data_IF_493265016399
#
_entry.id   IF_493265016399
#
_cell.length_a   1.000
_cell.length_b   1.000
_cell.length_c   1.000
_cell.angle_alpha   90.00
_cell.angle_beta   90.00
_cell.angle_gamma   90.00
#
_symmetry.space_group_name_H-M   'P 1'
#
loop_
_entity.id
_entity.type
_entity.pdbx_description
1 polymer ?
#
# COMPACT_ATOMS: atom_id res chain seq x y z
N UNK A 1 -11.26 0.53 -9.58
CA UNK A 1 -10.22 -0.23 -11.12
C UNK A 1 -12.06 -0.51 -11.73
N UNK A 2 -11.45 0.34 -12.97
CA UNK A 2 -13.08 0.03 -14.12
C UNK A 2 -14.14 -0.84 -13.75
N UNK A 3 -15.56 -1.23 -13.93
CA UNK A 3 -16.23 -2.21 -13.51
C UNK A 3 -16.29 -2.64 -12.20
N UNK A 4 -15.94 -1.59 -11.07
CA UNK A 4 -16.61 -1.75 -9.83
C UNK A 4 -16.81 -0.84 -9.20
N UNK A 5 -18.53 -1.12 -8.71
CA UNK A 5 -18.95 -0.01 -7.82
C UNK A 5 -17.75 0.77 -6.50
N UNK A 6 -18.22 2.01 -6.16
CA UNK A 6 -17.68 2.73 -4.96
C UNK A 6 -17.88 1.84 -3.39
N UNK A 7 -17.23 2.05 -2.78
CA UNK A 7 -17.20 1.21 -1.50
C UNK A 7 -18.28 1.29 -0.30
N UNK A 8 -18.74 2.56 -0.71
CA UNK A 8 -19.92 2.61 0.29
C UNK A 8 -21.41 2.77 -0.63
N UNK A 9 -21.11 3.08 -1.75
CA UNK A 9 -22.08 3.56 -2.90
C UNK A 9 -22.09 2.77 -4.17
N UNK A 10 -22.90 1.92 -3.90
CA UNK A 10 -23.15 0.56 -4.50
C UNK A 10 -23.32 1.48 -6.16
N UNK A 11 -24.26 1.99 -6.34
CA UNK A 11 -24.95 2.93 -7.57
C UNK A 11 -23.60 3.76 -8.26
N UNK A 12 -22.64 4.11 -7.78
CA UNK A 12 -21.64 4.45 -8.40
C UNK A 12 -20.25 3.49 -8.79
N UNK A 13 -20.49 3.23 -10.27
CA UNK A 13 -19.29 2.49 -10.84
C UNK A 13 -18.28 3.53 -10.95
N UNK A 14 -17.37 2.99 -10.91
CA UNK A 14 -15.86 3.65 -11.66
C UNK A 14 -16.05 3.07 -13.03
N UNK A 15 -15.60 4.14 -13.50
CA UNK A 15 -15.44 3.90 -15.24
C UNK A 15 -13.80 4.40 -15.45
N UNK A 16 -13.08 4.26 -17.00
CA UNK A 16 -12.39 5.09 -17.55
C UNK A 16 -11.89 6.70 -17.49
N UNK A 17 -13.54 7.15 -17.37
CA UNK A 17 -13.56 8.68 -17.43
C UNK A 17 -13.04 9.24 -16.14
N UNK A 18 -13.06 8.47 -14.96
CA UNK A 18 -12.91 8.88 -13.85
C UNK A 18 -10.92 9.09 -13.69
N UNK A 19 -10.47 8.39 -14.53
CA UNK A 19 -8.96 9.06 -13.76
C UNK A 19 -8.45 10.00 -14.93
N UNK A 20 -7.58 11.00 -13.95
CA UNK A 20 -6.91 12.28 -14.70
C UNK A 20 -5.81 11.18 -15.57
N UNK A 21 -4.77 10.72 -15.37
CA UNK A 21 -4.02 10.59 -16.40
C UNK A 21 -3.63 8.70 -16.40
N UNK A 22 -4.25 8.11 -17.19
CA UNK A 22 -4.00 6.54 -16.91
C UNK A 22 -2.83 6.01 -17.70
N UNK A 23 -2.06 6.97 -18.65
CA UNK A 23 -0.82 6.72 -18.94
C UNK A 23 0.69 6.64 -17.96
N UNK A 24 0.30 7.55 -16.44
CA UNK A 24 0.87 7.56 -15.45
C UNK A 24 0.64 6.36 -14.55
N UNK A 25 -0.90 6.28 -14.18
CA UNK A 25 -1.65 5.72 -13.08
C UNK A 25 -1.47 4.45 -12.99
N UNK A 26 -2.48 4.53 -14.29
CA UNK A 26 -3.20 3.42 -14.66
C UNK A 26 -4.79 3.94 -14.20
N UNK A 27 -5.62 2.92 -14.65
CA UNK A 27 -7.11 3.00 -13.97
C UNK A 27 -7.40 2.60 -12.91
N UNK A 28 -6.80 3.45 -11.78
CA UNK A 28 -6.47 2.61 -9.80
C UNK A 28 -7.38 4.13 -9.19
N UNK A 29 -7.57 3.39 -8.49
CA UNK A 29 -7.77 4.40 -7.55
C UNK A 29 -8.35 3.85 -6.16
N UNK A 30 -7.67 4.89 -4.88
CA UNK A 30 -7.74 3.79 -3.74
C UNK A 30 -9.50 4.16 -3.32
N UNK A 31 -9.59 3.08 -2.98
CA UNK A 31 -10.70 2.95 -2.33
C UNK A 31 -10.86 3.20 -0.69
N UNK A 32 -9.62 2.95 0.05
CA UNK A 32 -9.54 3.01 1.15
C UNK A 32 -9.55 4.38 2.47
N UNK A 33 -9.12 5.62 1.06
CA UNK A 33 -9.26 6.77 1.68
C UNK A 33 -10.30 7.79 1.51
N UNK A 34 -10.98 6.78 0.52
CA UNK A 34 -12.23 8.04 -0.04
C UNK A 34 -13.04 7.64 0.98
N UNK A 35 -13.89 8.87 1.82
CA UNK A 35 -15.32 8.31 2.61
C UNK A 35 -16.08 8.62 1.61
N UNK A 36 -17.53 8.02 2.11
CA UNK A 36 -18.58 8.34 1.75
C UNK A 36 -19.32 9.46 1.64
N UNK A 37 -20.05 9.94 0.36
CA UNK A 37 -20.19 11.56 0.44
C UNK A 37 -21.29 11.90 1.33
N UNK A 38 -20.84 12.96 1.78
CA UNK A 38 -21.09 14.05 3.12
C UNK A 38 -21.17 15.29 2.71
N UNK A 39 -22.32 16.14 3.57
CA UNK A 39 -22.26 17.27 3.79
C UNK A 39 -20.84 17.88 4.09
N UNK A 40 -20.22 17.16 4.74
CA UNK A 40 -18.39 17.83 4.44
C UNK A 40 -17.62 18.12 3.59
N UNK A 41 -17.74 17.54 2.17
CA UNK A 41 -17.42 17.60 1.32
C UNK A 41 -17.21 18.78 0.45
N UNK A 42 -16.08 19.04 -0.18
CA UNK A 42 -15.87 20.40 -1.22
C UNK A 42 -15.09 19.97 -2.39
N UNK A 43 -15.07 20.45 -3.33
CA UNK A 43 -15.65 19.95 -4.66
C UNK A 43 -14.62 21.54 -5.61
N UNK A 44 -13.41 21.41 -6.20
CA UNK A 44 -13.25 22.51 -7.31
C UNK A 44 -12.25 21.88 -8.53
N UNK A 45 -13.02 21.48 -9.35
CA UNK A 45 -12.83 21.27 -10.63
C UNK A 45 -11.97 19.38 -9.93
N UNK A 46 -10.98 19.24 -10.55
CA UNK A 46 -10.52 17.82 -9.49
C UNK A 46 -9.65 18.05 -8.43
N UNK A 47 -10.05 19.28 -7.79
CA UNK A 47 -9.92 18.94 -6.21
C UNK A 47 -10.82 18.80 -5.66
N UNK A 48 -10.60 17.73 -4.60
CA UNK A 48 -11.71 16.97 -3.77
C UNK A 48 -11.11 17.14 -2.01
N UNK A 49 -11.56 17.68 -1.04
CA UNK A 49 -11.69 17.51 0.07
C UNK A 49 -12.72 17.04 0.88
N UNK A 50 -11.97 16.24 2.34
CA UNK A 50 -13.48 15.53 3.24
C UNK A 50 -12.53 16.08 4.56
N UNK A 51 -13.84 16.47 5.20
CA UNK A 51 -13.11 16.76 6.52
C UNK A 51 -13.41 14.90 7.55
N UNK A 52 -12.77 13.99 6.54
CA UNK A 52 -12.48 12.62 7.38
C UNK A 52 -11.20 12.99 8.38
N UNK A 53 -11.01 12.07 9.86
CA UNK A 53 -9.73 12.52 10.42
C UNK A 53 -9.03 11.16 10.23
N UNK A 54 -7.79 11.62 9.73
CA UNK A 54 -6.70 10.88 9.48
C UNK A 54 -6.24 10.05 10.44
N UNK A 55 -5.96 9.14 10.48
CA UNK A 55 -5.33 8.07 11.68
C UNK A 55 -4.01 8.08 11.33
N UNK A 56 -2.85 8.67 12.66
CA UNK A 56 -1.92 8.43 12.81
C UNK A 56 -1.51 7.20 13.43
N UNK A 57 -2.26 6.65 14.58
CA UNK A 57 -2.37 5.62 15.09
C UNK A 57 -3.34 4.62 14.94
N UNK A 58 -3.46 3.44 15.12
CA UNK A 58 -4.46 2.61 15.54
C UNK A 58 -4.13 1.01 15.70
N UNK A 59 -4.95 0.61 16.47
CA UNK A 59 -5.10 -0.66 17.09
C UNK A 59 -4.50 -1.90 16.89
N UNK A 60 -4.63 -1.91 14.74
CA UNK A 60 -3.52 -3.10 14.12
C UNK A 60 -2.65 -3.32 14.06
N UNK A 61 -2.36 -1.59 13.83
CA UNK A 61 -0.62 -1.73 13.82
C UNK A 61 -0.12 -1.85 14.91
N UNK A 62 -0.42 -1.90 16.17
CA UNK A 62 0.04 -2.34 17.86
C UNK A 62 -0.34 -3.72 17.83
N UNK A 63 -1.06 -4.40 17.22
CA UNK A 63 -1.36 -5.67 17.33
C UNK A 63 -0.14 -6.06 16.34
N UNK A 64 0.14 -5.83 14.87
CA UNK A 64 1.44 -6.29 14.15
C UNK A 64 2.29 -5.77 14.73
N UNK A 65 2.78 -4.36 15.61
CA UNK A 65 3.91 -4.60 15.98
C UNK A 65 4.03 -5.64 17.09
N UNK A 66 3.05 -5.93 17.84
CA UNK A 66 3.35 -7.26 19.00
C UNK A 66 3.87 -8.84 18.31
N UNK A 67 3.31 -8.55 17.82
CA UNK A 67 3.09 -10.11 16.60
C UNK A 67 4.39 -10.04 15.83
N UNK A 68 4.95 -8.97 15.42
CA UNK A 68 5.97 -8.48 14.90
C UNK A 68 7.15 -9.03 16.42
N UNK A 69 7.23 -7.86 17.33
CA UNK A 69 8.27 -8.77 18.74
C UNK A 69 8.35 -10.12 19.02
N UNK A 70 6.89 -10.83 18.88
CA UNK A 70 6.39 -12.16 19.09
C UNK A 70 7.72 -13.54 17.91
N UNK A 71 7.62 -12.44 17.39
CA UNK A 71 7.84 -13.57 16.03
C UNK A 71 9.84 -13.18 16.47
N UNK A 72 9.98 -11.75 16.40
CA UNK A 72 11.51 -12.30 17.01
C UNK A 72 12.05 -12.76 18.26
N UNK A 73 11.13 -12.82 19.26
CA UNK A 73 11.27 -13.70 20.43
C UNK A 73 10.92 -15.36 20.40
N UNK A 74 11.11 -15.79 18.84
CA UNK A 74 10.62 -17.08 18.72
C UNK A 74 9.52 -17.69 19.46
N UNK A 75 8.24 -16.51 19.56
CA UNK A 75 7.06 -16.75 20.19
C UNK A 75 5.83 -17.41 18.94
N UNK A 76 6.28 -18.18 18.24
CA UNK A 76 5.65 -18.19 16.91
C UNK A 76 3.89 -18.36 16.74
N UNK A 77 3.23 -18.88 17.84
CA UNK A 77 2.31 -19.27 17.56
C UNK A 77 1.25 -18.51 18.76
N UNK A 78 1.72 -17.70 19.32
CA UNK A 78 1.07 -16.75 19.70
C UNK A 78 0.85 -15.27 18.61
N UNK A 79 2.07 -15.27 17.93
CA UNK A 79 2.22 -14.22 16.80
C UNK A 79 1.16 -14.45 15.67
N UNK A 80 0.99 -15.83 15.93
CA UNK A 80 0.17 -16.31 14.67
C UNK A 80 -1.09 -15.98 15.01
N UNK A 81 -1.75 -16.01 16.60
CA UNK A 81 -2.75 -15.75 16.77
C UNK A 81 -3.22 -14.30 16.44
N UNK A 82 -2.49 -13.00 16.82
CA UNK A 82 -2.83 -12.18 16.39
C UNK A 82 -3.14 -11.42 14.90
N UNK A 83 -2.29 -12.33 14.12
CA UNK A 83 -2.38 -12.19 12.98
C UNK A 83 -3.84 -12.66 12.29
N UNK A 84 -4.13 -13.37 12.62
CA UNK A 84 -4.99 -14.19 12.51
C UNK A 84 -6.51 -13.75 12.83
N UNK A 85 -6.50 -12.92 14.16
CA UNK A 85 -7.28 -11.63 14.35
C UNK A 85 -7.77 -10.68 13.54
N UNK A 86 -6.27 -10.15 13.23
CA UNK A 86 -6.66 -9.36 12.01
C UNK A 86 -7.12 -10.02 10.95
N UNK A 87 -6.79 -10.75 10.24
CA UNK A 87 -7.55 -11.30 9.26
C UNK A 87 -8.50 -11.99 9.16
N UNK A 88 -9.28 -12.45 10.01
CA UNK A 88 -10.59 -13.12 10.49
C UNK A 88 -11.44 -11.61 10.63
N UNK A 89 -11.09 -10.08 11.23
CA UNK A 89 -11.63 -8.71 10.97
C UNK A 89 -11.67 -8.46 9.45
N UNK A 90 -11.10 -8.71 8.98
CA UNK A 90 -10.85 -8.68 7.78
C UNK A 90 -12.28 -9.15 6.50
N UNK A 91 -12.03 -10.83 6.88
CA UNK A 91 -12.96 -11.52 6.19
C UNK A 91 -14.28 -11.10 6.58
N UNK A 92 -14.45 -10.62 8.02
CA UNK A 92 -16.17 -10.58 8.66
C UNK A 92 -16.04 -9.05 7.89
N UNK A 93 -15.48 -7.56 7.41
CA UNK A 93 -15.41 -7.17 7.00
C UNK A 93 -15.85 -6.66 5.80
N UNK A 94 -15.59 -7.86 5.05
CA UNK A 94 -16.19 -8.01 3.39
C UNK A 94 -17.82 -7.24 3.12
N UNK A 95 -18.44 -8.36 3.65
CA UNK A 95 -19.74 -8.27 3.83
C UNK A 95 -20.71 -6.81 3.74
N UNK A 96 -19.90 -6.43 4.74
CA UNK A 96 -20.68 -4.67 5.29
C UNK A 96 -20.49 -4.06 4.49
N UNK A 97 -19.44 -3.52 3.79
CA UNK A 97 -18.09 -2.55 3.18
C UNK A 97 -17.92 -2.96 1.98
N UNK A 98 -18.18 -4.22 1.16
CA UNK A 98 -17.35 -4.59 0.34
C UNK A 98 -17.89 -5.35 -0.36
N UNK A 99 -19.27 -6.23 -0.66
CA UNK A 99 -19.85 -7.07 -0.73
C UNK A 99 -19.61 -7.64 -2.37
N UNK A 100 -19.37 -7.13 -3.09
CA UNK A 100 -18.67 -7.24 -4.52
C UNK A 100 -17.31 -7.96 -4.18
N UNK A 101 -16.36 -7.57 -3.51
CA UNK A 101 -15.36 -8.11 -3.72
C UNK A 101 -15.08 -9.71 -2.98
N UNK A 102 -16.46 -10.06 -2.71
CA UNK A 102 -16.29 -11.66 -2.13
C UNK A 102 -15.55 -12.21 -2.95
N UNK A 103 -16.13 -11.95 -4.34
CA UNK A 103 -15.71 -13.43 -5.54
C UNK A 103 -14.25 -12.56 -5.83
N UNK A 104 -13.52 -11.88 -5.40
CA UNK A 104 -12.22 -11.50 -5.99
C UNK A 104 -11.60 -11.27 -4.70
N UNK A 105 -11.46 -12.06 -3.58
CA UNK A 105 -10.68 -11.89 -2.45
C UNK A 105 -11.19 -12.81 -1.89
N UNK A 106 -9.82 -14.10 -1.23
CA UNK A 106 -9.43 -14.90 -0.73
C UNK A 106 -8.91 -14.40 0.75
N UNK A 107 -9.59 -14.51 1.73
CA UNK A 107 -8.72 -14.18 2.95
C UNK A 107 -8.98 -15.22 4.11
N UNK A 108 -7.96 -16.24 3.62
CA UNK A 108 -8.17 -17.17 4.42
C UNK A 108 -7.10 -16.83 6.01
N UNK A 109 -7.10 -17.76 7.22
CA UNK A 109 -6.38 -17.52 8.35
C UNK A 109 -5.01 -18.50 8.02
N UNK A 110 -4.16 -17.99 8.77
CA UNK A 110 -2.86 -18.79 8.52
C UNK A 110 -2.75 -19.53 8.97
N UNK A 111 -2.31 -20.89 8.37
CA UNK A 111 -2.40 -22.39 9.30
C UNK A 111 -1.32 -22.11 10.12
N UNK A 112 -1.18 -22.90 11.05
CA UNK A 112 0.37 -23.25 12.53
C UNK A 112 1.43 -24.00 11.52
N UNK A 113 1.39 -24.63 10.53
CA UNK A 113 2.97 -25.04 9.98
C UNK A 113 3.50 -24.16 8.76
N UNK A 114 2.79 -22.45 9.22
CA UNK A 114 3.51 -21.04 8.63
C UNK A 114 4.19 -20.61 9.80
N UNK A 115 4.13 -21.11 11.07
CA UNK A 115 4.57 -20.46 12.07
C UNK A 115 5.31 -21.55 13.18
N UNK A 116 5.67 -22.50 12.23
CA UNK A 116 7.05 -23.50 12.44
C UNK A 116 8.35 -22.97 12.41
N UNK A 117 8.72 -22.14 11.50
CA UNK A 117 9.89 -21.45 11.34
C UNK A 117 9.93 -19.63 11.57
N UNK A 118 10.84 -19.41 11.77
CA UNK A 118 10.82 -17.77 11.72
C UNK A 118 10.47 -16.73 10.51
N UNK A 119 11.20 -17.38 9.77
CA UNK A 119 11.45 -16.99 8.38
C UNK A 119 10.03 -16.69 7.54
N UNK A 120 9.44 -17.56 7.46
CA UNK A 120 7.91 -17.75 7.16
C UNK A 120 7.11 -16.73 7.93
N UNK A 121 7.14 -16.83 9.42
CA UNK A 121 6.53 -16.45 10.23
C UNK A 121 6.49 -14.87 9.66
N UNK A 122 7.99 -14.30 9.76
CA UNK A 122 7.83 -13.19 9.31
C UNK A 122 7.65 -12.68 7.94
N UNK A 123 8.19 -13.68 6.97
CA UNK A 123 6.86 -12.88 5.53
C UNK A 123 5.40 -13.17 5.52
N UNK A 124 5.25 -14.22 6.64
CA UNK A 124 3.09 -13.63 7.17
C UNK A 124 3.06 -12.24 7.08
N UNK A 125 3.85 -11.74 8.28
CA UNK A 125 3.92 -10.56 9.03
C UNK A 125 3.66 -9.65 8.54
N UNK A 126 5.30 -9.52 7.49
CA UNK A 126 5.53 -8.57 6.34
C UNK A 126 4.07 -8.00 5.40
N UNK A 127 3.75 -9.05 5.20
CA UNK A 127 2.57 -9.72 4.18
C UNK A 127 1.09 -8.85 5.02
N UNK A 128 0.85 -9.23 5.71
CA UNK A 128 -0.45 -8.63 6.67
C UNK A 128 0.08 -6.79 6.96
N UNK A 129 0.91 -6.45 7.06
CA UNK A 129 1.60 -5.29 7.29
C UNK A 129 0.79 -4.69 6.21
N UNK A 130 1.57 -5.02 4.76
CA UNK A 130 1.72 -4.53 3.61
C UNK A 130 0.17 -4.40 3.15
N UNK A 131 -0.81 -5.44 3.08
CA UNK A 131 -2.06 -5.69 3.03
C UNK A 131 -2.85 -4.07 4.13
N UNK A 132 -2.83 -4.25 5.54
CA UNK A 132 -3.43 -3.79 6.35
C UNK A 132 -3.12 -2.46 6.27
N UNK A 133 -2.11 -2.17 5.93
CA UNK A 133 -1.56 -0.86 6.38
C UNK A 133 -1.37 0.34 4.77
N UNK A 134 -1.87 -0.69 3.71
CA UNK A 134 -2.09 -0.11 2.56
C UNK A 134 -2.03 1.19 2.71
N UNK A 135 -1.46 2.10 2.00
CA UNK A 135 -1.79 4.12 1.42
C UNK A 135 -1.68 4.42 3.06
N UNK A 136 -1.37 4.18 4.42
CA UNK A 136 -0.98 4.53 5.39
C UNK A 136 0.04 5.39 5.78
N UNK A 137 1.12 5.56 4.83
CA UNK A 137 2.55 6.26 4.79
C UNK A 137 3.55 5.12 5.41
N UNK A 138 3.22 4.13 6.07
CA UNK A 138 3.88 3.00 6.75
C UNK A 138 5.01 1.79 5.77
N UNK A 139 4.51 1.70 4.50
CA UNK A 139 5.39 0.58 3.79
C UNK A 139 6.67 0.84 3.83
N UNK A 140 7.47 2.33 3.36
CA UNK A 140 8.70 2.20 2.87
C UNK A 140 9.51 2.54 4.48
N UNK A 141 9.19 2.42 5.60
CA UNK A 141 9.52 2.87 6.82
C UNK A 141 9.83 1.47 7.01
N UNK A 142 8.84 0.78 7.03
CA UNK A 142 9.04 -0.81 7.11
C UNK A 142 9.99 -1.99 6.37
N UNK A 143 9.89 -1.42 5.40
CA UNK A 143 10.83 -2.07 4.34
C UNK A 143 12.59 -1.40 4.74
N UNK A 144 12.12 -0.33 4.63
CA UNK A 144 13.65 0.20 5.47
C UNK A 144 14.40 -0.51 6.83
N UNK A 145 13.19 -0.58 7.76
CA UNK A 145 13.90 -1.16 9.12
C UNK A 145 13.80 -2.73 8.89
N UNK A 146 13.62 -3.39 8.14
CA UNK A 146 13.93 -4.66 7.92
C UNK A 146 15.25 -4.65 6.72
N UNK A 147 15.80 -3.94 6.00
CA UNK A 147 16.96 -3.66 5.63
C UNK A 147 16.71 -3.98 3.97
N UNK A 148 15.48 -3.99 3.79
CA UNK A 148 15.33 -5.00 2.23
C UNK A 148 14.45 -4.16 0.97
N UNK A 149 14.76 -2.64 1.84
CA UNK A 149 13.84 -1.71 0.78
C UNK A 149 15.02 -1.45 -0.70
N UNK A 150 16.32 -1.67 -0.31
CA UNK A 150 16.82 -1.80 -2.26
C UNK A 150 16.04 -2.52 -2.94
N UNK A 151 16.16 -4.06 -2.23
CA UNK A 151 15.70 -5.47 -2.71
C UNK A 151 14.33 -4.86 -3.81
N UNK A 152 13.01 -4.97 -2.56
CA UNK A 152 11.92 -4.66 -2.91
C UNK A 152 11.95 -3.79 -4.05
N UNK A 153 12.30 -2.51 -3.63
CA UNK A 153 11.88 -1.43 -4.81
C UNK A 153 12.82 -1.37 -5.92
N UNK A 154 13.77 -2.13 -5.99
CA UNK A 154 14.21 -2.23 -7.07
C UNK A 154 13.62 -3.17 -8.03
N UNK A 155 12.78 -4.58 -7.42
CA UNK A 155 12.20 -5.47 -7.92
C UNK A 155 10.38 -4.63 -8.31
N UNK A 156 9.83 -3.78 -7.65
CA UNK A 156 8.73 -3.44 -8.25
C UNK A 156 9.05 -1.76 -9.01
N UNK A 157 10.46 -1.39 -9.49
CA UNK A 157 10.32 -0.69 -10.78
C UNK A 157 11.25 -1.37 -11.92
N UNK A 158 11.30 -2.30 -11.59
CA UNK A 158 11.46 -3.21 -13.38
C UNK A 158 10.35 -4.01 -13.69
N UNK A 159 9.21 -4.11 -12.73
CA UNK A 159 7.79 -4.57 -12.85
C UNK A 159 7.05 -3.85 -13.10
N UNK A 160 6.79 -2.21 -12.77
CA UNK A 160 5.95 -1.47 -13.52
C UNK A 160 6.26 -0.27 -14.43
N UNK A 161 7.77 -0.85 -14.38
CA UNK A 161 8.18 0.14 -15.73
C UNK A 161 7.44 -0.57 -16.91
N UNK A 162 7.27 -1.95 -17.23
CA UNK A 162 6.87 -2.84 -18.01
C UNK A 162 4.77 -3.09 -18.02
N UNK A 163 4.11 -2.49 -16.68
CA UNK A 163 3.15 -2.66 -16.55
C UNK A 163 1.85 -2.49 -17.82
N UNK A 164 1.53 -3.40 -17.69
CA UNK A 164 -0.20 -3.84 -18.75
C UNK A 164 -0.93 -3.58 -18.51
N UNK A 165 -1.89 -3.20 -18.47
CA UNK A 165 -3.86 -3.72 -18.30
C UNK A 165 -4.93 -3.43 -19.04
N UNK A 166 -5.53 -4.57 -19.17
CA UNK A 166 -6.66 -4.33 -20.32
C UNK A 166 -7.90 -4.08 -19.15
N UNK A 167 -8.23 -2.67 -19.65
CA UNK A 167 -9.51 -2.43 -19.24
C UNK A 167 -11.16 -2.53 -19.80
N UNK A 168 -12.21 -2.86 -19.19
CA UNK A 168 -13.21 -2.49 -19.83
C UNK A 168 -13.54 -0.76 -20.99
N UNK A 169 -13.93 -1.07 -21.66
CA UNK A 169 -14.01 0.55 -22.69
C UNK A 169 -15.34 0.10 -23.15
N UNK A 170 -16.17 1.01 -23.28
CA UNK A 170 -17.56 0.83 -23.89
C UNK A 170 -17.10 1.35 -25.48
N UNK A 171 -16.41 2.61 -25.73
CA UNK A 171 -15.52 2.90 -26.63
C UNK A 171 -14.84 2.35 -27.88
N UNK A 172 -14.17 0.83 -27.32
CA UNK A 172 -13.12 0.29 -27.85
C UNK A 172 -14.07 -1.00 -28.85
N UNK A 173 -13.78 -1.12 -29.74
CA UNK A 173 -14.14 -2.22 -30.89
C UNK A 173 -13.82 -3.51 -30.24
N UNK A 174 -13.24 -3.89 -28.99
CA UNK A 174 -13.29 -4.62 -28.59
C UNK A 174 -13.77 -5.19 -27.32
N UNK A 175 -14.47 -4.19 -26.73
CA UNK A 175 -14.85 -3.62 -25.41
C UNK A 175 -13.71 -3.66 -24.09
N UNK A 176 -12.29 -3.78 -24.97
CA UNK A 176 -11.43 -3.44 -23.94
C UNK A 176 -10.33 -2.17 -24.19
N UNK A 177 -9.55 -1.46 -23.93
CA UNK A 177 -8.59 -0.51 -24.13
C UNK A 177 -7.54 -1.26 -23.02
N UNK A 178 -6.75 -1.51 -23.69
CA UNK A 178 -5.02 -1.84 -22.98
C UNK A 178 -4.32 -0.06 -22.82
N UNK A 179 -4.02 -0.10 -21.64
CA UNK A 179 -2.67 0.65 -21.10
C UNK A 179 -1.92 0.09 -20.69
N UNK A 180 -0.24 0.86 -20.75
CA UNK A 180 0.69 0.72 -20.22
C UNK A 180 0.89 1.93 -19.22
N UNK A 181 1.37 1.98 -18.20
CA UNK A 181 1.46 3.12 -17.27
C UNK A 181 2.88 2.58 -16.23
N UNK A 182 3.09 3.36 -15.41
CA UNK A 182 4.53 3.00 -14.67
C UNK A 182 5.94 3.55 -15.55
N UNK A 183 6.18 4.10 -16.92
CA UNK A 183 7.36 4.19 -17.85
C UNK A 183 8.26 4.94 -16.86
N UNK A 184 7.52 6.23 -16.26
CA UNK A 184 8.32 6.92 -15.00
C UNK A 184 9.65 6.06 -14.35
N UNK A 185 9.06 4.85 -14.13
CA UNK A 185 9.85 3.84 -13.43
C UNK A 185 11.57 3.60 -14.51
N UNK A 186 11.33 3.70 -15.66
CA UNK A 186 12.55 3.01 -16.62
C UNK A 186 13.42 3.19 -16.14
N UNK A 187 14.09 4.61 -15.20
CA UNK A 187 15.15 4.71 -15.24
C UNK A 187 15.36 5.06 -13.75
N UNK A 188 14.68 4.71 -13.05
CA UNK A 188 14.16 4.45 -11.37
C UNK A 188 15.31 2.88 -10.85
N UNK A 189 15.96 3.76 -9.67
CA UNK A 189 17.02 2.66 -9.52
C UNK A 189 17.39 3.44 -7.47
N UNK A 190 17.14 2.43 -6.90
CA UNK A 190 16.99 2.18 -5.36
C UNK A 190 18.83 1.86 -5.04
N UNK A 191 19.49 2.31 -4.59
CA UNK A 191 21.25 2.08 -4.10
C UNK A 191 21.19 2.06 -2.56
N UNK A 192 21.38 0.46 -1.99
CA UNK A 192 21.26 0.29 -1.09
C UNK A 192 22.56 0.71 -0.76
N UNK A 193 22.63 1.57 1.28
CA UNK A 193 23.20 2.55 1.83
C UNK A 193 23.68 3.85 1.53
N UNK A 194 22.50 4.63 0.78
CA UNK A 194 22.46 5.83 0.71
C UNK A 194 21.00 6.52 0.40
N UNK A 195 20.30 5.09 -0.29
CA UNK A 195 18.47 6.29 -0.67
C UNK A 195 17.42 5.79 0.64
N UNK A 196 18.09 5.26 1.61
CA UNK A 196 17.34 4.53 3.10
C UNK A 196 17.20 5.90 3.47
N UNK A 197 18.12 6.90 3.43
CA UNK A 197 17.68 8.23 4.20
C UNK A 197 17.79 9.32 3.24
N UNK A 198 16.89 10.78 3.22
CA UNK A 198 17.31 11.89 2.60
C UNK A 198 18.54 12.28 2.76
N UNK A 199 19.25 13.35 1.98
CA UNK A 199 19.90 13.72 2.04
C UNK A 199 20.06 15.04 3.15
N UNK A 200 21.28 15.04 4.18
CA UNK A 200 21.13 16.49 4.89
C UNK A 200 21.18 17.61 4.21
N UNK A 201 20.00 18.50 4.31
CA UNK A 201 20.18 20.02 2.99
C UNK A 201 21.23 20.56 3.05
N UNK A 202 21.79 20.61 1.76
CA UNK A 202 23.67 21.44 1.71
C UNK A 202 23.68 22.30 2.38
N UNK A 203 22.83 23.74 2.53
CA UNK A 203 22.36 24.35 3.26
C UNK A 203 22.83 24.65 4.77
N UNK A 204 22.59 23.40 5.08
CA UNK A 204 22.47 23.43 6.62
C UNK A 204 24.13 22.79 6.87
N UNK A 205 24.73 22.05 6.15
CA UNK A 205 26.53 21.52 6.89
C UNK A 205 27.27 23.20 6.15
N UNK A 206 26.60 24.56 5.78
CA UNK A 206 27.56 25.06 5.44
C UNK A 206 26.89 26.70 6.99
N UNK A 207 26.22 26.59 7.17
CA UNK A 207 25.46 27.34 8.36
C UNK A 207 26.32 27.44 10.02
N UNK A 208 26.33 25.67 10.02
CA UNK A 208 27.07 25.44 11.21
C UNK A 208 28.41 24.84 10.49
N UNK A 209 29.53 25.10 10.15
CA UNK A 209 30.44 24.40 9.69
C UNK A 209 31.15 23.13 11.14
N UNK A 210 31.24 22.09 10.45
CA UNK A 210 31.36 21.35 11.43
C UNK A 210 30.58 20.35 12.29
N UNK A 211 29.17 21.20 12.49
CA UNK A 211 27.90 20.19 13.51
C UNK A 211 27.64 19.51 12.53
N UNK A 212 27.17 19.53 11.38
CA UNK A 212 26.41 18.42 10.70
C UNK A 212 27.53 17.66 9.71
N UNK A 213 27.41 16.29 9.68
CA UNK A 213 27.84 15.75 8.95
C UNK A 213 26.98 14.75 8.33
N UNK A 214 27.19 14.72 6.50
CA UNK A 214 26.12 14.17 5.70
C UNK A 214 26.29 12.82 5.87
N UNK A 215 24.82 12.43 5.60
CA UNK A 215 24.57 10.74 5.01
C UNK A 215 25.64 10.04 3.92
N UNK A 216 25.90 8.66 4.33
CA UNK A 216 26.66 8.03 3.47
C UNK A 216 26.17 8.07 2.51
N UNK A 217 26.94 8.37 1.48
CA UNK A 217 26.96 8.07 -0.02
C UNK A 217 26.11 9.54 -0.40
N UNK A 218 25.81 10.56 -0.29
CA UNK A 218 25.79 11.58 -0.61
C UNK A 218 27.07 12.73 -0.50
#
# INVERSE_FOLDING_TARGET
MPSFPYKYEAEYTLTIANTRDPNDYGYYTSLKEVPQRSKGETFEGSWQAFAMNDYVFRYSDVMLMRAEALIELDELQEARTIINDIRRRAANSVEKHIGYARDFCEISLYPASYFNDKETARKCLQWERRLEMAMESSRYFDLRRWGIASEVLNEYFAYESNAYRSVPDSNSPTGYTDVRFGQYYNDAHYTSGKNEFYPIPYNQLYYVPGLYVQNKGY
#
